data_IF_805562177733
#
_entry.id   IF_805562177733
#
_cell.length_a   1.000
_cell.length_b   1.000
_cell.length_c   1.000
_cell.angle_alpha   90.00
_cell.angle_beta   90.00
_cell.angle_gamma   90.00
#
_symmetry.space_group_name_H-M   'P 1'
#
loop_
_entity.id
_entity.type
_entity.pdbx_description
1 polymer ?
#
# COMPACT_ATOMS: atom_id res chain seq x y z
N UNK A 1 -53.32 -13.82 -31.70
CA UNK A 1 -52.11 -13.76 -31.95
C UNK A 1 -51.00 -12.97 -31.30
N UNK A 2 -50.54 -13.35 -30.07
CA UNK A 2 -49.40 -12.39 -29.75
C UNK A 2 -48.11 -12.05 -30.17
N UNK A 3 -48.06 -10.64 -30.27
CA UNK A 3 -46.64 -10.06 -31.17
C UNK A 3 -46.28 -8.55 -30.85
N UNK A 4 -46.84 -8.22 -29.78
CA UNK A 4 -45.93 -6.68 -29.19
C UNK A 4 -45.98 -7.17 -28.14
N UNK A 5 -44.66 -6.90 -28.00
CA UNK A 5 -43.54 -6.85 -26.51
C UNK A 5 -41.93 -7.46 -26.45
N UNK A 6 -41.14 -6.75 -28.16
CA UNK A 6 -40.19 -7.52 -27.67
C UNK A 6 -38.98 -6.45 -27.69
N UNK A 7 -39.37 -5.16 -28.10
CA UNK A 7 -38.59 -4.05 -27.68
C UNK A 7 -38.09 -3.25 -26.66
N UNK A 8 -39.03 -4.03 -25.41
CA UNK A 8 -38.43 -3.40 -23.60
C UNK A 8 -37.67 -3.92 -23.25
N UNK A 9 -37.20 -4.89 -23.79
CA UNK A 9 -36.20 -5.51 -22.66
C UNK A 9 -34.48 -5.74 -23.62
N UNK A 10 -34.41 -5.50 -24.92
CA UNK A 10 -33.39 -4.63 -25.52
C UNK A 10 -32.57 -3.19 -25.28
N UNK A 11 -33.84 -2.40 -25.03
CA UNK A 11 -33.70 -0.92 -24.57
C UNK A 11 -32.89 -0.87 -23.37
N UNK A 12 -34.06 -1.63 -21.99
CA UNK A 12 -33.62 -1.55 -20.78
C UNK A 12 -31.91 -2.61 -20.48
N UNK A 13 -32.04 -3.28 -21.03
CA UNK A 13 -30.62 -4.07 -21.19
C UNK A 13 -29.38 -2.96 -21.31
N UNK A 14 -29.60 -2.40 -22.47
CA UNK A 14 -28.85 -1.34 -23.24
C UNK A 14 -28.17 -0.21 -22.18
N UNK A 15 -29.64 -0.02 -21.78
CA UNK A 15 -29.54 1.16 -20.07
C UNK A 15 -28.54 0.56 -19.39
N UNK A 16 -28.63 -0.78 -18.81
CA UNK A 16 -28.11 -1.26 -17.75
C UNK A 16 -26.54 -1.28 -18.27
N UNK A 17 -26.56 -2.12 -19.23
CA UNK A 17 -25.02 -1.95 -19.83
C UNK A 17 -24.28 -0.54 -19.64
N UNK A 18 -25.07 0.48 -19.86
CA UNK A 18 -24.22 1.17 -20.21
C UNK A 18 -23.99 2.84 -18.79
N UNK A 19 -25.50 2.01 -18.20
CA UNK A 19 -25.14 2.39 -16.68
C UNK A 19 -24.19 1.45 -15.76
N UNK A 20 -23.95 0.53 -15.70
CA UNK A 20 -22.83 -0.46 -15.44
C UNK A 20 -21.77 -0.18 -15.96
N UNK A 21 -21.47 0.30 -17.35
CA UNK A 21 -20.38 0.53 -18.07
C UNK A 21 -19.55 1.91 -17.00
N UNK A 22 -20.88 3.06 -17.35
CA UNK A 22 -20.51 3.70 -16.51
C UNK A 22 -20.27 4.36 -15.13
N UNK A 23 -20.44 3.18 -14.43
CA UNK A 23 -19.84 3.12 -12.96
C UNK A 23 -18.68 2.17 -12.93
N UNK A 24 -18.26 1.05 -14.04
CA UNK A 24 -16.86 0.58 -14.40
C UNK A 24 -15.69 1.47 -14.67
N UNK A 25 -15.81 3.00 -15.47
CA UNK A 25 -15.38 4.06 -15.10
C UNK A 25 -15.59 4.66 -13.69
N UNK A 26 -14.80 4.19 -12.82
CA UNK A 26 -14.83 4.79 -11.55
C UNK A 26 -13.98 6.06 -12.15
N UNK A 27 -14.81 6.93 -11.55
CA UNK A 27 -14.14 8.71 -11.61
C UNK A 27 -12.95 8.87 -10.92
N UNK A 28 -11.69 9.33 -11.68
CA UNK A 28 -10.56 9.06 -11.06
C UNK A 28 -10.64 10.25 -10.02
N UNK A 29 -9.91 9.63 -8.88
CA UNK A 29 -9.60 10.70 -8.01
C UNK A 29 -9.02 12.27 -8.38
N UNK A 30 -9.19 13.32 -8.01
CA UNK A 30 -8.89 14.84 -8.09
C UNK A 30 -6.88 14.63 -8.46
N UNK A 31 -6.42 14.76 -9.73
CA UNK A 31 -5.37 14.54 -9.83
C UNK A 31 -4.51 15.03 -8.46
N UNK A 32 -4.63 16.59 -8.32
CA UNK A 32 -4.18 17.08 -7.41
C UNK A 32 -3.70 16.48 -5.77
N UNK A 33 -4.65 15.35 -5.25
CA UNK A 33 -5.21 15.24 -4.09
C UNK A 33 -4.37 13.28 -4.48
N UNK A 34 -3.84 12.71 -5.35
CA UNK A 34 -3.44 11.61 -6.20
C UNK A 34 -1.85 12.41 -5.83
N UNK A 35 -1.38 13.29 -6.60
CA UNK A 35 -0.04 14.40 -7.20
C UNK A 35 0.22 14.74 -5.36
N UNK A 36 -0.61 15.43 -4.98
CA UNK A 36 0.04 15.15 -3.08
C UNK A 36 0.81 14.71 -2.45
N UNK A 37 -0.29 13.14 -2.76
CA UNK A 37 0.14 11.72 -1.84
C UNK A 37 1.61 11.36 -2.41
N UNK A 38 1.57 11.07 -3.75
CA UNK A 38 2.66 10.63 -4.48
C UNK A 38 4.30 11.43 -3.81
N UNK A 39 4.17 12.65 -4.21
CA UNK A 39 5.07 13.50 -3.82
C UNK A 39 5.47 13.60 -2.17
N UNK A 40 4.38 13.27 -1.42
CA UNK A 40 4.54 12.75 -0.03
C UNK A 40 5.56 11.26 -0.11
N UNK A 41 5.00 10.66 -0.49
CA UNK A 41 5.43 8.87 -0.66
C UNK A 41 6.82 8.96 -0.92
N UNK A 42 7.38 9.74 -1.88
CA UNK A 42 8.49 10.52 -2.84
C UNK A 42 9.06 10.69 -1.69
N UNK A 43 8.39 11.87 -0.71
CA UNK A 43 9.75 12.18 -0.03
C UNK A 43 10.29 11.36 1.54
N UNK A 44 9.21 10.63 1.59
CA UNK A 44 9.75 9.41 2.48
C UNK A 44 11.00 8.84 2.48
N UNK A 45 12.07 9.03 3.69
CA UNK A 45 13.43 8.09 3.46
C UNK A 45 13.29 6.90 3.74
N UNK A 46 11.75 6.35 3.87
CA UNK A 46 12.29 4.44 3.62
C UNK A 46 11.68 4.52 2.28
N UNK A 47 11.50 5.27 1.69
CA UNK A 47 10.83 4.90 0.11
C UNK A 47 11.51 5.11 -1.11
N UNK A 48 12.13 4.05 -2.00
CA UNK A 48 12.60 4.30 -3.28
C UNK A 48 12.29 5.10 -4.43
N UNK A 49 10.83 4.35 -4.40
CA UNK A 49 10.17 4.68 -5.38
C UNK A 49 8.77 4.70 -5.51
N UNK A 50 7.75 4.98 -5.92
CA UNK A 50 6.10 4.84 -6.08
C UNK A 50 5.65 4.58 -7.55
N UNK A 51 5.49 2.77 -7.69
CA UNK A 51 5.06 2.59 -8.64
C UNK A 51 3.02 2.12 -8.99
N UNK A 52 2.33 1.95 -10.10
CA UNK A 52 1.33 1.35 -10.10
C UNK A 52 0.34 2.08 -9.27
N UNK A 53 -0.02 4.04 -9.33
CA UNK A 53 -0.67 4.26 -8.70
C UNK A 53 -2.37 4.66 -9.36
N UNK A 54 -2.49 4.30 -8.65
CA UNK A 54 -4.51 3.84 -8.85
C UNK A 54 -5.45 4.29 -7.50
N UNK A 55 -5.98 5.64 -8.76
CA UNK A 55 -6.86 6.56 -7.40
C UNK A 55 -8.46 6.34 -8.36
N UNK A 56 -9.39 5.39 -7.32
CA UNK A 56 -10.71 5.45 -7.55
C UNK A 56 -11.65 5.95 -6.83
N UNK A 57 -12.26 7.04 -7.42
CA UNK A 57 -13.55 7.44 -6.89
C UNK A 57 -14.77 6.35 -7.16
N UNK A 58 -15.15 5.31 -6.46
CA UNK A 58 -16.58 5.13 -6.40
C UNK A 58 -17.36 5.71 -5.71
N UNK A 59 -18.19 6.83 -6.49
CA UNK A 59 -19.33 7.65 -5.99
C UNK A 59 -18.72 8.57 -4.65
N UNK A 60 -19.83 9.35 -4.26
CA UNK A 60 -19.38 10.76 -3.23
C UNK A 60 -18.76 10.20 -2.42
N UNK A 61 -18.58 8.96 -1.56
CA UNK A 61 -18.21 8.36 -0.19
C UNK A 61 -17.16 7.41 -0.51
N UNK A 62 -16.41 6.75 -1.49
CA UNK A 62 -16.01 5.77 -1.55
C UNK A 62 -14.60 5.80 -2.54
N UNK A 63 -13.64 6.32 -2.13
CA UNK A 63 -12.61 6.80 -2.75
C UNK A 63 -11.37 5.75 -2.39
N UNK A 64 -10.89 4.85 -3.49
CA UNK A 64 -9.29 3.76 -3.12
C UNK A 64 -8.34 4.53 -3.68
N UNK A 65 -7.29 4.42 -2.69
CA UNK A 65 -5.63 4.45 -3.29
C UNK A 65 -5.22 3.17 -3.29
N UNK A 66 -4.74 3.24 -4.42
CA UNK A 66 -3.41 1.96 -4.51
C UNK A 66 -2.38 2.13 -4.94
N UNK A 67 -1.26 1.86 -4.27
CA UNK A 67 0.70 2.33 -4.80
C UNK A 67 1.02 1.15 -4.19
N UNK A 68 1.77 0.62 -5.58
CA UNK A 68 3.19 -0.24 -5.22
C UNK A 68 4.41 0.89 -4.99
N UNK A 69 5.07 0.01 -3.80
CA UNK A 69 6.04 0.93 -2.94
C UNK A 69 7.55 0.13 -3.14
N UNK A 70 8.66 0.53 -3.85
CA UNK A 70 9.64 0.28 -3.49
C UNK A 70 10.17 0.68 -2.13
N UNK A 71 10.62 -0.09 -1.49
CA UNK A 71 11.40 0.25 -0.24
C UNK A 71 13.12 0.32 0.18
N UNK A 72 13.52 1.44 0.78
CA UNK A 72 15.23 1.01 0.92
C UNK A 72 15.15 0.23 1.92
N UNK A 73 15.47 -0.84 1.87
CA UNK A 73 15.88 -2.23 3.24
C UNK A 73 16.89 -1.78 3.67
N UNK A 74 17.79 -1.05 3.39
CA UNK A 74 19.33 -0.15 4.25
C UNK A 74 18.68 0.87 5.26
N UNK A 75 17.69 1.47 4.71
CA UNK A 75 17.15 2.65 6.11
C UNK A 75 15.97 1.82 6.83
N UNK A 76 15.36 0.83 6.53
CA UNK A 76 14.64 0.43 6.88
C UNK A 76 15.44 -0.59 8.43
N UNK A 77 16.77 -1.24 7.93
CA UNK A 77 17.85 -2.01 8.78
C UNK A 77 18.12 -1.08 9.56
N UNK A 78 18.43 0.51 9.37
CA UNK A 78 19.08 1.39 9.86
C UNK A 78 17.86 1.86 11.07
N UNK A 79 16.64 2.20 10.95
CA UNK A 79 15.97 2.63 11.45
C UNK A 79 15.88 1.26 13.00
N UNK A 80 15.42 0.06 12.24
CA UNK A 80 15.68 -1.06 13.12
C UNK A 80 16.63 -1.18 14.73
N UNK A 81 17.89 -0.84 13.73
CA UNK A 81 19.00 -0.68 14.88
C UNK A 81 19.25 0.27 15.38
N UNK A 82 18.82 1.66 15.40
CA UNK A 82 18.51 2.69 16.08
C UNK A 82 17.54 2.73 17.36
N UNK A 83 16.01 2.22 16.69
CA UNK A 83 14.90 2.40 17.28
C UNK A 83 15.09 0.73 18.74
N UNK A 84 15.51 -0.89 17.97
CA UNK A 84 15.14 -1.91 18.45
C UNK A 84 16.29 -2.47 19.32
N UNK A 85 17.71 -2.16 18.68
CA UNK A 85 18.90 -2.60 19.20
C UNK A 85 19.75 -2.12 19.72
N UNK A 86 20.26 -2.22 20.76
CA UNK A 86 21.55 -1.82 21.51
C UNK A 86 22.44 -2.15 20.86
N UNK A 87 23.18 -1.38 19.76
CA UNK A 87 24.52 -2.30 19.20
C UNK A 87 25.81 -2.79 20.34
N UNK A 88 25.67 -2.14 21.26
CA UNK A 88 26.57 -2.93 22.22
C UNK A 88 26.74 -4.05 22.75
N UNK A 89 25.34 -4.67 22.35
CA UNK A 89 24.80 -5.63 22.97
C UNK A 89 24.77 -6.91 22.31
N UNK A 90 24.02 -6.78 20.78
CA UNK A 90 24.47 -7.31 19.87
C UNK A 90 25.75 -7.46 18.95
N UNK A 91 26.61 -6.96 19.27
CA UNK A 91 27.89 -7.11 19.06
C UNK A 91 28.49 -8.25 20.23
N UNK A 92 28.01 -7.98 21.05
CA UNK A 92 28.72 -8.92 21.98
C UNK A 92 27.92 -10.38 21.97
N UNK A 93 26.58 -10.50 21.27
CA UNK A 93 25.71 -12.05 21.14
C UNK A 93 26.42 -12.20 19.53
N UNK A 94 27.02 -11.25 18.88
CA UNK A 94 27.68 -12.05 17.79
C UNK A 94 28.85 -12.00 18.14
N UNK A 95 29.93 -11.82 18.96
CA UNK A 95 31.02 -12.47 19.50
C UNK A 95 30.72 -13.45 20.30
N UNK A 96 30.02 -14.28 20.63
CA UNK A 96 29.44 -15.37 21.40
C UNK A 96 28.89 -16.58 20.49
N UNK A 97 28.98 -16.21 19.36
CA UNK A 97 28.48 -17.24 18.46
C UNK A 97 29.73 -18.30 17.87
N UNK A 98 29.51 -19.72 18.06
CA UNK A 98 30.05 -20.65 18.12
C UNK A 98 30.54 -21.06 16.49
N UNK A 99 28.99 -21.57 16.82
CA UNK A 99 28.69 -22.18 15.40
C UNK A 99 27.46 -22.04 14.90
N UNK A 100 27.61 -22.60 13.81
CA UNK A 100 27.20 -22.02 12.39
C UNK A 100 25.40 -22.07 12.52
N UNK A 101 24.47 -22.89 13.31
CA UNK A 101 23.43 -23.08 13.40
C UNK A 101 22.83 -21.86 14.55
N UNK A 102 23.83 -21.50 15.56
CA UNK A 102 23.70 -20.22 16.17
C UNK A 102 23.37 -18.86 15.40
N UNK A 103 24.48 -19.44 14.18
CA UNK A 103 24.51 -17.84 13.06
C UNK A 103 22.89 -18.02 12.55
N UNK A 104 22.68 -18.99 12.42
CA UNK A 104 21.29 -18.77 11.00
C UNK A 104 20.00 -18.46 11.86
N UNK A 105 20.29 -18.98 13.58
CA UNK A 105 19.29 -18.83 14.13
C UNK A 105 19.09 -17.59 14.13
N UNK A 106 20.42 -16.64 14.65
CA UNK A 106 20.59 -15.25 14.78
C UNK A 106 19.61 -14.58 13.10
N UNK A 107 20.32 -14.71 12.50
CA UNK A 107 20.25 -14.13 11.13
C UNK A 107 18.70 -14.33 11.10
N UNK A 108 18.25 -15.91 11.33
CA UNK A 108 16.26 -16.01 10.94
C UNK A 108 15.72 -15.18 11.89
N UNK A 109 15.80 -14.50 13.32
CA UNK A 109 15.50 -13.81 14.28
C UNK A 109 15.66 -12.55 13.67
N UNK A 110 16.83 -12.23 13.27
CA UNK A 110 17.03 -10.88 13.00
C UNK A 110 15.97 -10.14 11.65
N UNK A 111 16.35 -10.76 10.43
CA UNK A 111 15.23 -10.96 9.46
C UNK A 111 13.87 -10.73 9.64
N UNK A 112 13.14 -11.69 10.46
CA UNK A 112 12.00 -11.45 11.30
C UNK A 112 11.89 -10.04 11.41
N UNK A 113 12.51 -9.88 12.32
CA UNK A 113 12.31 -8.28 12.48
C UNK A 113 11.92 -6.89 11.77
N UNK A 114 12.83 -7.43 11.44
CA UNK A 114 13.25 -6.18 9.88
C UNK A 114 12.01 -6.45 9.04
N UNK A 115 11.58 -7.41 8.47
CA UNK A 115 10.39 -7.48 7.62
C UNK A 115 8.89 -7.20 8.70
N UNK A 116 9.05 -7.32 9.70
CA UNK A 116 7.97 -6.80 11.01
C UNK A 116 8.27 -4.99 10.75
N UNK A 117 9.17 -4.77 10.70
CA UNK A 117 9.32 -3.15 11.14
C UNK A 117 8.61 -2.87 9.50
N UNK A 118 9.34 -3.69 8.54
CA UNK A 118 8.92 -3.20 6.94
C UNK A 118 7.25 -2.72 7.17
N UNK A 119 6.57 -3.96 7.82
CA UNK A 119 5.12 -3.59 7.99
C UNK A 119 4.58 -2.56 8.96
N UNK A 120 5.31 -2.09 10.25
CA UNK A 120 4.83 -1.04 11.00
C UNK A 120 4.95 0.54 9.59
N UNK A 121 6.62 0.08 8.97
CA UNK A 121 6.50 1.48 8.31
C UNK A 121 5.25 1.83 6.76
N UNK A 122 5.02 0.80 6.64
CA UNK A 122 3.41 1.06 5.31
C UNK A 122 2.49 1.13 6.25
N UNK A 123 2.39 0.56 7.67
CA UNK A 123 1.38 0.91 8.83
C UNK A 123 1.82 3.15 9.03
N UNK A 124 2.48 3.12 9.59
CA UNK A 124 2.55 4.44 9.16
C UNK A 124 2.11 5.57 8.47
N UNK A 125 2.94 5.11 7.18
CA UNK A 125 1.90 5.83 6.25
C UNK A 125 1.27 5.49 5.62
N UNK A 126 0.02 4.60 5.60
CA UNK A 126 -1.15 4.36 5.48
C UNK A 126 -1.53 5.62 6.67
N UNK A 127 -1.44 5.27 7.42
CA UNK A 127 -2.41 6.33 8.84
C UNK A 127 -1.99 7.63 8.68
N UNK A 128 -0.96 7.93 8.13
CA UNK A 128 -0.73 9.69 7.46
C UNK A 128 -1.15 10.28 6.65
N UNK A 129 -1.50 9.15 5.29
CA UNK A 129 -1.96 9.37 4.16
C UNK A 129 -3.71 9.64 4.86
N UNK A 130 -4.34 8.53 5.52
CA UNK A 130 -5.62 8.71 5.93
C UNK A 130 -5.88 9.88 6.62
N UNK A 131 -4.83 10.25 7.75
CA UNK A 131 -5.26 11.48 8.44
C UNK A 131 -5.54 12.75 7.45
N UNK A 132 -4.66 12.54 6.47
CA UNK A 132 -4.29 13.52 5.69
C UNK A 132 -5.50 14.12 4.62
N UNK A 133 -5.73 12.95 4.07
CA UNK A 133 -6.68 13.04 3.34
C UNK A 133 -7.91 12.16 3.30
N UNK A 134 -8.85 12.70 4.75
CA UNK A 134 -10.15 11.66 5.09
C UNK A 134 -11.27 11.25 4.23
N UNK A 135 -11.19 12.14 2.78
CA UNK A 135 -11.84 11.56 1.63
C UNK A 135 -11.34 10.39 1.41
N UNK A 136 -10.17 9.57 1.39
CA UNK A 136 -9.58 8.28 0.97
C UNK A 136 -9.83 7.62 2.27
N UNK A 137 -11.29 6.29 1.68
CA UNK A 137 -11.52 5.28 2.60
C UNK A 137 -10.65 4.47 2.90
N UNK A 138 -10.38 4.12 1.48
CA UNK A 138 -9.35 3.14 1.59
C UNK A 138 -7.65 3.31 0.90
N UNK A 139 -6.69 2.75 1.50
CA UNK A 139 -5.54 3.13 1.21
C UNK A 139 -4.68 1.57 1.66
N UNK A 140 -4.66 0.84 0.07
CA UNK A 140 -3.77 -0.30 0.22
C UNK A 140 -2.29 0.28 -0.65
N UNK A 141 -1.35 -0.02 0.16
CA UNK A 141 -0.05 0.12 0.26
C UNK A 141 0.73 -1.69 -0.36
N UNK A 142 1.38 -1.91 -1.54
CA UNK A 142 1.83 -3.05 -1.38
C UNK A 142 3.36 -2.68 -1.68
N UNK A 143 4.18 -3.72 -0.82
CA UNK A 143 5.79 -3.51 -1.56
C UNK A 143 6.18 -4.22 -2.45
N UNK A 144 6.36 -3.83 -3.28
CA UNK A 144 7.03 -4.55 -4.92
C UNK A 144 7.63 -5.68 -4.81
#
# INVERSE_FOLDING_TARGET
>A
MCGLNRWHLGTVASFIIRTNAAHLVGRSLPKRITDDIVCRLSNDPVIRSVHDVKATALGVEQSRFKAELDFDGREITRAYLHQNVHLPTLLKEVQELKDEEQLESFMETHGEKIIDRLGDEIDRIEREITKKHPDIRHVDLEAL
#
